data_IF_266010375783
#
_entry.id   IF_266010375783
#
_cell.length_a   1.000
_cell.length_b   1.000
_cell.length_c   1.000
_cell.angle_alpha   90.00
_cell.angle_beta   90.00
_cell.angle_gamma   90.00
#
_symmetry.space_group_name_H-M   'P 1'
#
loop_
_entity.id
_entity.type
_entity.pdbx_description
1 polymer ?
#
# COMPACT_ATOMS: atom_id res chain seq x y z
N UNK A 1 -3.49 5.91 -14.19
CA UNK A 1 -2.31 6.71 -16.04
C UNK A 1 -0.85 6.41 -15.83
N UNK A 2 0.09 5.71 -16.29
CA UNK A 2 1.41 5.64 -16.59
C UNK A 2 1.77 6.36 -17.98
N UNK A 3 2.93 7.37 -17.64
CA UNK A 3 3.24 8.29 -18.22
C UNK A 3 4.57 8.08 -18.53
N UNK A 4 4.96 7.68 -20.11
CA UNK A 4 6.29 8.16 -20.60
C UNK A 4 6.63 9.34 -20.69
N UNK A 5 7.75 9.78 -20.80
CA UNK A 5 8.65 11.32 -21.20
C UNK A 5 10.02 11.02 -21.51
N UNK A 6 10.35 9.97 -21.88
CA UNK A 6 11.48 9.35 -22.75
C UNK A 6 11.35 8.93 -23.64
N UNK A 7 12.21 8.92 -24.76
CA UNK A 7 11.88 7.69 -26.16
C UNK A 7 11.94 5.93 -25.22
N UNK A 8 12.95 6.03 -24.17
CA UNK A 8 13.47 4.76 -23.74
C UNK A 8 11.78 4.64 -22.88
N UNK A 9 10.76 5.37 -21.87
CA UNK A 9 9.97 5.30 -21.47
C UNK A 9 9.03 4.51 -22.06
N UNK A 10 8.70 5.13 -23.56
CA UNK A 10 7.82 4.81 -24.85
C UNK A 10 8.09 3.70 -25.12
N UNK A 11 9.16 2.74 -25.29
CA UNK A 11 9.48 1.49 -25.64
C UNK A 11 9.42 0.92 -24.52
N UNK A 12 9.40 1.10 -23.07
CA UNK A 12 9.21 0.25 -22.15
C UNK A 12 7.53 0.23 -21.70
N UNK A 13 6.62 1.33 -22.54
CA UNK A 13 5.57 1.44 -22.46
C UNK A 13 4.79 0.58 -23.37
N UNK A 14 5.62 0.46 -24.53
CA UNK A 14 5.14 -0.55 -25.86
C UNK A 14 5.02 -2.05 -25.23
N UNK A 15 6.02 -2.32 -24.74
CA UNK A 15 5.87 -3.45 -23.83
C UNK A 15 5.30 -4.24 -22.73
N UNK A 16 4.77 -2.50 -21.77
CA UNK A 16 3.77 -2.81 -20.90
C UNK A 16 2.33 -3.37 -21.26
N UNK A 17 2.22 -1.92 -22.68
CA UNK A 17 1.00 -2.15 -23.27
C UNK A 17 0.78 -3.64 -23.72
N UNK A 18 1.41 -4.65 -24.36
CA UNK A 18 1.71 -5.91 -24.20
C UNK A 18 1.00 -7.15 -23.20
N UNK A 19 2.23 -6.83 -22.31
CA UNK A 19 1.25 -7.55 -20.91
C UNK A 19 0.65 -7.28 -20.29
N UNK A 20 -0.27 -5.81 -20.59
CA UNK A 20 -1.35 -5.56 -19.94
C UNK A 20 -2.79 -6.25 -20.45
N UNK A 21 -2.36 -6.85 -21.87
CA UNK A 21 -2.94 -7.45 -23.27
C UNK A 21 -3.54 -8.64 -22.47
N UNK A 22 -2.41 -9.20 -22.23
CA UNK A 22 -2.04 -10.95 -21.51
C UNK A 22 -2.75 -11.01 -20.18
N UNK A 23 -3.04 -10.43 -19.52
CA UNK A 23 -3.69 -9.76 -18.08
C UNK A 23 -5.14 -9.29 -18.32
N UNK A 24 -5.51 -9.64 -19.37
CA UNK A 24 -7.26 -8.76 -19.66
C UNK A 24 -7.57 -7.22 -19.18
N UNK A 25 -6.74 -6.64 -19.15
CA UNK A 25 -6.88 -5.66 -18.30
C UNK A 25 -6.88 -4.50 -19.07
N UNK A 26 -8.33 -3.81 -19.43
CA UNK A 26 -9.10 -2.61 -19.93
C UNK A 26 -8.12 -1.18 -20.14
N UNK A 27 -7.69 -0.95 -20.80
CA UNK A 27 -6.78 0.52 -21.01
C UNK A 27 -7.08 0.68 -22.17
N UNK A 28 -7.11 2.45 -22.41
CA UNK A 28 -6.32 3.00 -23.34
C UNK A 28 -5.00 3.49 -23.57
N UNK A 29 -4.99 3.62 -25.15
CA UNK A 29 -3.71 4.20 -25.68
C UNK A 29 -3.52 5.46 -25.89
N UNK A 30 -2.89 6.46 -24.98
CA UNK A 30 -2.42 7.56 -25.19
C UNK A 30 -1.37 8.35 -25.69
N UNK A 31 -1.49 8.77 -26.94
CA UNK A 31 -0.65 9.36 -27.55
C UNK A 31 -0.47 10.94 -26.84
N UNK A 32 0.77 11.88 -27.02
CA UNK A 32 0.94 13.29 -26.30
C UNK A 32 -0.25 14.26 -26.66
N UNK A 33 -1.36 14.06 -27.80
CA UNK A 33 -2.16 15.34 -27.75
C UNK A 33 -3.24 14.70 -27.15
N UNK A 34 -3.44 13.42 -27.04
CA UNK A 34 -4.37 12.93 -26.17
C UNK A 34 -4.33 13.11 -24.27
N UNK A 35 -2.96 12.86 -24.27
CA UNK A 35 -2.58 12.81 -22.47
C UNK A 35 -2.99 14.50 -22.49
N UNK A 36 -2.29 15.54 -23.10
CA UNK A 36 -2.48 16.31 -23.02
C UNK A 36 -3.85 16.86 -22.36
N UNK A 37 -4.95 16.68 -23.47
CA UNK A 37 -6.54 16.54 -23.49
C UNK A 37 -6.64 16.54 -22.01
N UNK A 38 -6.41 15.60 -21.88
CA UNK A 38 -6.99 14.90 -20.47
C UNK A 38 -6.28 15.30 -19.18
N UNK A 39 -4.89 15.39 -19.45
CA UNK A 39 -4.39 16.36 -17.93
C UNK A 39 -3.31 17.15 -18.76
N UNK A 40 -3.72 18.48 -18.47
CA UNK A 40 -2.76 19.62 -19.46
C UNK A 40 -2.05 20.11 -18.11
N UNK A 41 -1.96 19.74 -17.48
CA UNK A 41 -0.78 20.36 -16.25
C UNK A 41 0.19 18.86 -16.12
N UNK A 42 0.79 18.06 -16.69
CA UNK A 42 1.87 17.39 -17.03
C UNK A 42 2.04 17.02 -18.34
N UNK A 43 3.56 17.12 -18.38
CA UNK A 43 4.23 16.33 -20.13
C UNK A 43 4.49 15.34 -20.40
N UNK A 44 4.58 14.76 -21.46
CA UNK A 44 4.68 12.85 -21.72
C UNK A 44 5.03 13.18 -22.87
N UNK A 45 5.16 12.03 -23.76
CA UNK A 45 5.01 11.91 -24.97
C UNK A 45 4.31 10.63 -25.52
N UNK A 46 3.85 10.41 -24.26
CA UNK A 46 2.79 8.86 -24.12
C UNK A 46 2.04 8.62 -23.53
N UNK A 47 0.82 7.95 -23.14
CA UNK A 47 0.63 7.01 -22.10
C UNK A 47 -0.16 5.83 -21.99
N UNK A 48 -0.43 5.09 -21.18
CA UNK A 48 -1.35 3.91 -21.22
C UNK A 48 -2.84 4.53 -19.57
N UNK A 49 -3.84 4.73 -19.87
CA UNK A 49 -4.85 4.86 -19.50
C UNK A 49 -5.38 3.78 -19.01
N UNK A 50 -5.97 3.33 -17.57
CA UNK A 50 -6.52 2.09 -16.97
C UNK A 50 -7.88 2.76 -16.49
N UNK A 51 -8.83 3.21 -17.09
CA UNK A 51 -10.22 3.26 -16.09
C UNK A 51 -10.81 2.48 -14.77
N UNK A 52 -10.42 1.17 -14.67
CA UNK A 52 -10.36 0.62 -13.64
C UNK A 52 -9.65 0.83 -12.20
N UNK A 53 -8.46 1.86 -12.49
CA UNK A 53 -7.66 2.41 -11.93
C UNK A 53 -8.17 3.93 -10.43
N UNK A 54 -8.21 3.65 -9.33
CA UNK A 54 -8.55 4.04 -8.26
C UNK A 54 -8.01 4.32 -6.93
N UNK A 55 -8.26 5.30 -6.18
CA UNK A 55 -7.58 5.55 -4.69
C UNK A 55 -8.48 5.21 -3.94
N UNK A 56 -8.47 4.22 -2.52
CA UNK A 56 -9.19 4.06 -1.12
C UNK A 56 -8.60 3.68 -0.11
N UNK A 57 -9.19 4.37 0.84
CA UNK A 57 -9.18 4.57 2.13
C UNK A 57 -8.90 3.01 2.90
N UNK A 58 -7.19 2.67 2.98
CA UNK A 58 -7.09 1.42 3.71
C UNK A 58 -7.85 1.39 5.25
N UNK A 59 -7.71 2.61 5.61
CA UNK A 59 -8.49 2.89 7.28
C UNK A 59 -9.90 2.11 7.38
N UNK A 60 -10.86 2.62 6.18
CA UNK A 60 -12.15 2.42 5.99
C UNK A 60 -12.15 1.08 5.93
N UNK A 61 -11.74 0.46 4.62
CA UNK A 61 -11.65 -1.05 4.52
C UNK A 61 -10.84 -1.72 5.30
N UNK A 62 -10.18 -1.91 6.31
CA UNK A 62 -9.78 -2.43 7.06
C UNK A 62 -10.73 -2.12 8.66
N UNK A 63 -11.41 -0.70 8.43
CA UNK A 63 -12.67 -0.60 9.82
C UNK A 63 -13.64 -1.38 9.78
N UNK A 64 -14.20 -1.88 8.19
CA UNK A 64 -15.19 -2.56 7.70
C UNK A 64 -14.55 -3.61 7.87
N UNK A 65 -13.63 -4.31 7.12
CA UNK A 65 -13.20 -5.76 8.00
C UNK A 65 -13.45 -6.07 8.86
N UNK A 66 -13.16 -5.38 10.27
CA UNK A 66 -12.84 -5.50 11.80
C UNK A 66 -14.34 -5.57 11.81
N UNK A 67 -15.38 -4.64 11.44
CA UNK A 67 -17.10 -5.02 11.90
C UNK A 67 -17.27 -6.22 11.32
N UNK A 68 -17.09 -6.59 9.98
CA UNK A 68 -17.59 -7.45 9.97
C UNK A 68 -17.63 -9.07 10.12
N UNK A 69 -15.64 -8.60 10.68
CA UNK A 69 -15.45 -10.16 11.70
C UNK A 69 -15.93 -9.76 13.04
N UNK A 70 -16.61 -9.10 13.47
CA UNK A 70 -16.73 -8.81 15.10
C UNK A 70 -18.53 -9.61 14.94
N UNK A 71 -19.07 -8.89 14.14
CA UNK A 71 -20.32 -9.35 13.60
C UNK A 71 -20.30 -10.60 13.35
N UNK A 72 -19.62 -11.70 13.29
CA UNK A 72 -19.26 -12.91 12.69
C UNK A 72 -18.70 -13.81 14.35
N UNK A 73 -18.43 -13.04 14.91
CA UNK A 73 -18.22 -13.18 16.67
C UNK A 73 -16.66 -13.06 16.70
N UNK A 74 -15.88 -12.63 15.62
CA UNK A 74 -14.26 -12.67 16.11
C UNK A 74 -14.51 -11.39 17.24
N UNK A 75 -13.12 -11.92 17.77
CA UNK A 75 -12.76 -10.54 18.64
C UNK A 75 -11.28 -9.97 18.41
N UNK A 76 -11.45 -8.66 18.53
CA UNK A 76 -10.43 -7.95 18.79
C UNK A 76 -10.06 -6.99 19.75
N UNK A 77 -8.72 -7.50 19.77
CA UNK A 77 -8.04 -7.47 20.96
C UNK A 77 -6.77 -6.57 20.63
N UNK A 78 -7.02 -4.73 21.05
CA UNK A 78 -6.01 -4.04 20.85
C UNK A 78 -5.44 -3.65 22.11
N UNK A 79 -3.84 -3.26 21.88
CA UNK A 79 -2.78 -3.29 22.83
C UNK A 79 -2.21 -4.52 23.73
N UNK A 80 -2.39 -5.57 22.63
CA UNK A 80 -1.99 -6.77 22.94
C UNK A 80 -0.98 -7.62 22.27
N UNK A 81 0.39 -6.73 22.30
CA UNK A 81 1.70 -6.84 21.59
C UNK A 81 1.87 -8.39 22.15
N UNK A 82 2.28 -9.52 21.22
CA UNK A 82 2.84 -10.54 21.41
C UNK A 82 3.96 -10.27 21.54
N UNK A 83 4.19 -10.87 22.62
CA UNK A 83 6.00 -10.75 23.58
C UNK A 83 6.64 -12.26 23.41
N UNK A 84 6.05 -13.40 23.82
CA UNK A 84 5.89 -14.66 23.77
C UNK A 84 5.18 -16.10 22.78
N UNK A 85 5.31 -17.04 22.33
CA UNK A 85 4.51 -17.77 21.93
C UNK A 85 5.13 -19.05 22.32
N UNK A 86 4.19 -19.99 22.75
CA UNK A 86 4.76 -21.55 23.10
C UNK A 86 3.77 -22.35 22.43
N UNK A 87 4.27 -23.63 21.47
CA UNK A 87 3.26 -24.67 20.61
C UNK A 87 3.45 -26.03 22.18
N UNK A 88 2.41 -26.51 21.78
CA UNK A 88 2.07 -27.74 22.66
C UNK A 88 1.39 -28.55 21.87
N UNK A 89 1.00 -30.20 21.84
CA UNK A 89 0.69 -30.72 21.39
C UNK A 89 -0.62 -30.73 20.43
N UNK A 90 -1.58 -29.67 21.42
CA UNK A 90 -2.87 -29.34 21.28
C UNK A 90 -3.26 -27.88 20.93
N UNK A 91 -2.43 -26.84 20.70
CA UNK A 91 -2.59 -25.43 20.24
C UNK A 91 -1.15 -24.78 20.98
N UNK A 92 -1.29 -23.19 20.60
CA UNK A 92 -0.15 -22.46 21.07
C UNK A 92 -0.93 -21.62 22.05
N UNK A 93 -0.14 -21.34 23.17
CA UNK A 93 -0.29 -20.19 23.89
C UNK A 93 0.78 -18.46 23.42
N UNK A 94 -0.17 -17.81 23.72
CA UNK A 94 0.10 -16.23 23.25
C UNK A 94 0.45 -15.73 24.40
N UNK A 95 1.74 -15.44 24.54
CA UNK A 95 2.07 -14.39 26.05
C UNK A 95 1.96 -12.60 25.08
N UNK A 96 1.06 -11.68 25.65
CA UNK A 96 1.21 -9.98 25.42
C UNK A 96 2.29 -9.42 26.39
N UNK A 97 3.13 -8.31 26.24
CA UNK A 97 3.46 -7.60 26.82
C UNK A 97 2.74 -7.04 28.12
N UNK A 98 1.54 -7.30 27.71
CA UNK A 98 0.47 -6.31 28.35
C UNK A 98 0.19 -7.51 29.94
N UNK A 99 0.76 -8.44 29.91
CA UNK A 99 0.12 -9.53 30.35
C UNK A 99 -0.61 -10.00 30.44
N UNK A 100 -1.16 -10.30 28.99
CA UNK A 100 -2.60 -11.06 28.75
C UNK A 100 -1.81 -12.55 28.43
N UNK A 101 -2.93 -13.27 28.55
CA UNK A 101 -2.23 -14.40 27.95
C UNK A 101 -3.78 -15.59 27.09
N UNK A 102 -3.51 -15.93 26.34
CA UNK A 102 -4.86 -16.68 25.20
C UNK A 102 -4.08 -17.76 24.51
N UNK A 103 -5.02 -18.74 24.30
CA UNK A 103 -4.96 -20.25 24.10
C UNK A 103 -5.41 -20.71 22.45
N UNK A 104 -4.97 -20.69 21.80
CA UNK A 104 -5.88 -21.21 20.70
C UNK A 104 -5.27 -23.07 19.71
N UNK A 105 -6.37 -23.44 18.78
CA UNK A 105 -5.74 -24.44 18.42
C UNK A 105 -4.88 -24.48 17.46
N UNK A 106 -4.95 -22.86 16.55
CA UNK A 106 -4.55 -22.75 15.27
C UNK A 106 -3.98 -21.13 15.53
N UNK A 107 -2.64 -20.70 15.27
CA UNK A 107 -2.18 -19.78 14.81
C UNK A 107 -1.79 -19.38 13.42
N UNK A 108 -2.80 -17.73 12.99
CA UNK A 108 -2.23 -17.83 11.81
C UNK A 108 -1.76 -16.44 11.94
N UNK A 109 -0.33 -16.27 11.79
CA UNK A 109 0.30 -14.96 11.88
C UNK A 109 0.27 -14.01 10.99
N UNK A 110 0.08 -12.69 10.78
CA UNK A 110 -0.66 -11.76 9.59
C UNK A 110 0.65 -10.29 10.47
N UNK A 111 1.63 -10.76 10.74
CA UNK A 111 2.83 -9.07 11.50
C UNK A 111 3.36 -8.58 10.29
N UNK A 112 3.37 -8.80 9.54
CA UNK A 112 3.84 -7.87 8.42
C UNK A 112 5.62 -8.09 8.86
N UNK A 113 6.22 -6.47 8.87
CA UNK A 113 7.51 -6.34 9.46
C UNK A 113 7.96 -7.04 10.72
N UNK A 114 7.14 -7.82 11.50
CA UNK A 114 7.26 -8.43 12.51
C UNK A 114 7.02 -10.44 12.38
N UNK A 115 6.98 -10.39 11.11
CA UNK A 115 7.05 -11.82 10.61
C UNK A 115 8.30 -12.90 11.41
N UNK A 116 9.92 -12.48 10.65
CA UNK A 116 11.01 -13.00 10.97
C UNK A 116 10.83 -13.45 12.34
N UNK A 117 10.84 -12.11 13.65
CA UNK A 117 10.63 -11.96 14.75
C UNK A 117 9.21 -13.06 15.71
N UNK A 118 8.23 -13.53 15.17
CA UNK A 118 7.31 -13.94 15.17
C UNK A 118 7.60 -15.43 15.62
N UNK A 119 8.13 -16.18 14.14
CA UNK A 119 8.54 -16.96 14.34
C UNK A 119 10.30 -17.78 15.26
N UNK A 120 10.64 -16.68 15.23
CA UNK A 120 11.91 -16.86 16.47
C UNK A 120 11.82 -16.82 18.01
N UNK A 121 9.96 -16.64 18.24
CA UNK A 121 9.46 -16.34 19.40
C UNK A 121 9.40 -17.85 19.81
N UNK A 122 9.20 -18.47 19.06
CA UNK A 122 8.89 -19.87 19.31
C UNK A 122 10.36 -20.96 19.14
N UNK A 123 11.12 -20.09 19.11
CA UNK A 123 12.37 -20.83 19.05
C UNK A 123 12.85 -21.53 17.78
N UNK A 124 12.42 -20.90 17.02
CA UNK A 124 12.36 -21.88 15.63
C UNK A 124 13.30 -20.72 14.63
N UNK A 125 14.26 -21.21 13.68
CA UNK A 125 14.77 -20.51 12.65
C UNK A 125 13.49 -20.17 11.26
N UNK A 126 13.48 -18.87 10.95
CA UNK A 126 12.53 -18.52 9.94
C UNK A 126 12.28 -18.98 8.38
N UNK A 127 13.60 -19.09 8.11
CA UNK A 127 14.24 -19.56 6.70
C UNK A 127 13.74 -18.55 6.02
N UNK A 128 13.54 -17.56 6.30
CA UNK A 128 13.75 -15.99 5.50
C UNK A 128 13.80 -14.83 6.94
N UNK A 129 14.42 -13.43 6.29
CA UNK A 129 14.52 -12.14 7.05
C UNK A 129 13.11 -10.90 6.27
N UNK A 130 12.74 -10.27 7.36
CA UNK A 130 12.31 -9.00 6.64
C UNK A 130 13.06 -7.71 6.52
N UNK A 131 13.13 -7.33 5.69
CA UNK A 131 14.12 -6.33 5.27
C UNK A 131 13.19 -5.03 4.71
N UNK A 132 13.06 -3.86 5.77
CA UNK A 132 11.92 -3.08 6.34
C UNK A 132 12.43 -2.11 4.65
N UNK A 133 11.65 -1.63 3.95
CA UNK A 133 11.96 -0.53 3.75
C UNK A 133 10.92 1.02 3.49
N UNK A 134 11.36 1.63 3.84
CA UNK A 134 10.61 2.94 3.71
C UNK A 134 9.80 3.74 2.97
N UNK A 135 9.25 4.12 2.40
CA UNK A 135 8.15 4.71 1.84
C UNK A 135 7.64 6.25 2.31
N UNK A 136 7.98 7.12 2.00
CA UNK A 136 7.62 8.27 2.66
C UNK A 136 6.52 9.10 1.38
N UNK A 137 5.55 9.59 1.83
CA UNK A 137 4.38 10.55 1.07
C UNK A 137 5.05 11.72 1.57
N UNK A 138 3.96 12.50 0.07
CA UNK A 138 3.89 13.89 0.54
C UNK A 138 2.72 14.36 -0.02
N UNK A 139 1.71 15.12 0.54
CA UNK A 139 0.37 15.72 0.52
C UNK A 139 0.60 16.87 0.01
N UNK A 140 0.10 17.58 -0.85
CA UNK A 140 0.15 18.64 -1.01
C UNK A 140 -0.76 19.49 -0.58
N UNK A 141 -1.01 20.76 -0.21
CA UNK A 141 -1.90 21.45 0.09
C UNK A 141 -3.70 21.64 -0.60
N UNK A 142 -4.55 21.91 0.40
CA UNK A 142 -6.35 21.46 -0.31
C UNK A 142 -6.43 22.07 -1.33
N UNK A 143 -5.84 23.52 -1.77
CA UNK A 143 -6.04 24.21 -3.13
C UNK A 143 -5.12 23.79 -4.26
N UNK A 144 -4.40 22.57 -3.97
CA UNK A 144 -3.44 22.17 -5.35
C UNK A 144 -4.38 20.57 -5.47
N UNK A 145 -5.40 20.59 -5.16
CA UNK A 145 -5.95 19.49 -5.06
C UNK A 145 -6.35 18.94 -6.60
N UNK A 146 -6.70 19.97 -7.53
CA UNK A 146 -6.84 19.63 -9.13
C UNK A 146 -6.27 19.95 -9.73
N UNK A 147 -4.82 19.74 -9.60
CA UNK A 147 -3.61 20.26 -10.48
C UNK A 147 -3.34 18.83 -11.85
N UNK A 148 -3.89 17.77 -11.17
CA UNK A 148 -4.01 16.35 -11.87
C UNK A 148 -5.77 15.96 -11.61
N UNK A 149 -6.20 15.66 -12.88
CA UNK A 149 -7.78 14.75 -12.88
C UNK A 149 -7.57 13.46 -12.47
N UNK A 150 -6.08 12.48 -12.53
CA UNK A 150 -6.22 10.99 -12.46
C UNK A 150 -4.96 10.79 -11.89
N UNK A 151 -4.71 9.79 -11.53
CA UNK A 151 -3.43 8.97 -10.97
C UNK A 151 -2.31 9.20 -11.96
N UNK A 152 -1.42 9.78 -12.18
CA UNK A 152 -0.38 9.76 -12.57
C UNK A 152 1.34 8.97 -11.88
N UNK A 153 1.61 7.88 -13.23
CA UNK A 153 2.85 7.31 -12.63
C UNK A 153 3.61 6.98 -13.71
N UNK A 154 4.93 7.28 -13.04
CA UNK A 154 5.94 6.68 -14.43
C UNK A 154 6.14 5.47 -14.79
N UNK A 155 7.04 5.61 -15.85
CA UNK A 155 7.18 3.55 -16.35
C UNK A 155 8.30 3.24 -15.13
N UNK A 156 7.95 2.08 -15.51
CA UNK A 156 9.09 0.97 -14.24
C UNK A 156 9.95 1.42 -14.78
N UNK A 157 11.33 1.14 -14.08
CA UNK A 157 13.07 1.29 -14.66
C UNK A 157 14.06 0.39 -13.53
N UNK A 158 14.90 0.14 -13.86
CA UNK A 158 15.79 -0.49 -13.25
C UNK A 158 16.53 0.46 -12.46
N UNK A 159 16.11 0.45 -11.28
CA UNK A 159 16.58 1.06 -9.88
C UNK A 159 15.02 1.91 -9.13
N UNK A 160 14.32 2.18 -9.65
CA UNK A 160 13.32 2.68 -8.98
C UNK A 160 11.89 1.88 -7.89
N UNK A 161 12.21 1.47 -6.76
CA UNK A 161 11.00 1.11 -6.18
C UNK A 161 9.98 2.00 -6.63
N UNK A 162 8.81 2.08 -6.86
CA UNK A 162 8.12 3.06 -7.68
C UNK A 162 7.22 2.71 -6.55
N UNK A 163 7.38 3.89 -5.66
CA UNK A 163 6.06 4.25 -4.78
C UNK A 163 5.36 5.52 -5.21
N UNK A 164 4.24 4.97 -5.96
CA UNK A 164 3.96 6.42 -7.28
C UNK A 164 3.16 7.46 -6.14
N UNK A 165 2.94 8.36 -7.05
CA UNK A 165 2.56 9.87 -6.86
C UNK A 165 1.45 10.22 -7.04
N UNK A 166 0.21 9.97 -6.18
CA UNK A 166 -1.04 10.92 -6.67
C UNK A 166 -1.84 11.00 -5.19
N UNK A 167 -2.27 12.24 -5.03
CA UNK A 167 -3.31 12.05 -4.36
C UNK A 167 -4.29 12.68 -4.83
N UNK A 168 -5.72 12.09 -4.47
CA UNK A 168 -6.85 12.80 -4.73
C UNK A 168 -7.59 13.88 -4.75
N UNK A 169 -8.10 14.78 -5.41
CA UNK A 169 -9.08 15.73 -4.30
C UNK A 169 -9.66 16.00 -3.58
N UNK A 170 -9.98 14.51 -3.16
CA UNK A 170 -11.48 14.61 -2.03
C UNK A 170 -10.54 13.72 -1.08
N UNK A 171 -9.92 13.42 -0.59
CA UNK A 171 -9.40 12.70 0.57
C UNK A 171 -10.11 13.87 1.66
N UNK A 172 -10.82 13.91 2.30
CA UNK A 172 -11.25 14.01 3.46
C UNK A 172 -10.47 13.81 4.80
N UNK A 173 -9.56 12.95 4.74
CA UNK A 173 -9.00 12.17 5.42
C UNK A 173 -8.26 12.04 6.10
N UNK A 174 -7.70 13.75 6.47
CA UNK A 174 -6.42 13.75 7.49
C UNK A 174 -7.01 15.19 8.26
N UNK A 175 -8.15 15.65 8.36
CA UNK A 175 -8.49 16.60 9.71
C UNK A 175 -8.40 15.63 10.84
N UNK A 176 -7.33 15.12 11.10
CA UNK A 176 -7.39 14.96 12.85
C UNK A 176 -5.22 15.18 13.41
N UNK A 177 -5.51 16.58 14.03
CA UNK A 177 -4.54 17.24 14.37
C UNK A 177 -3.81 16.63 15.27
N UNK A 178 -2.99 16.23 15.50
CA UNK A 178 -1.73 15.81 16.51
C UNK A 178 -0.53 15.66 15.65
N UNK A 179 0.86 16.40 15.38
CA UNK A 179 2.20 16.36 15.85
C UNK A 179 2.60 17.62 15.29
N UNK A 180 2.53 18.45 16.68
CA UNK A 180 3.16 19.74 17.30
C UNK A 180 4.65 19.31 17.89
N UNK A 181 5.67 19.58 16.73
CA UNK A 181 7.14 19.98 17.19
C UNK A 181 8.06 18.80 16.71
N UNK A 182 9.28 19.45 16.39
CA UNK A 182 10.82 18.27 16.47
C UNK A 182 11.33 17.94 15.28
N UNK A 183 11.53 19.36 14.89
CA UNK A 183 12.92 19.76 13.98
C UNK A 183 13.18 20.58 13.31
N UNK A 184 13.99 21.46 13.83
CA UNK A 184 14.20 22.90 13.74
C UNK A 184 15.04 23.21 12.15
N UNK A 185 15.17 23.82 11.70
CA UNK A 185 16.57 24.60 11.42
C UNK A 185 16.59 25.66 13.03
#
# INVERSE_FOLDING_TARGET
MLVATSELEMERLRALWERTAANGIEREWLNAMELREREPNITGLGGIFVPSSGIVSYRNVTAAMAKIFQARGGEIIYNAEVSGLSEHKNGVVIRTRQGGEYEASTLISCSGLMADRLVKMLGLEPGFIICPFRGEYFRLAPEHNQIVNHLIYPIPGPGNAVFGRASHPNDRWQRDRRAKRGAGF
#
